data_IF_051596985278
#
_entry.id   IF_051596985278
#
_cell.length_a   1.000
_cell.length_b   1.000
_cell.length_c   1.000
_cell.angle_alpha   90.00
_cell.angle_beta   90.00
_cell.angle_gamma   90.00
#
_symmetry.space_group_name_H-M   'P 1'
#
loop_
_entity.id
_entity.type
_entity.pdbx_description
1 polymer ?
#
# COMPACT_ATOMS: atom_id res chain seq x y z
N UNK A 1 28.67 19.27 20.43
CA UNK A 1 29.10 19.53 19.10
C UNK A 1 30.31 19.45 18.35
N UNK A 2 30.46 18.70 17.43
CA UNK A 2 31.89 18.32 16.33
C UNK A 2 31.19 19.01 15.49
N UNK A 3 31.92 19.89 14.53
CA UNK A 3 32.21 20.81 13.41
C UNK A 3 32.94 20.12 12.09
N UNK A 4 32.80 19.32 11.01
CA UNK A 4 33.49 18.76 10.16
C UNK A 4 33.10 20.18 9.19
N UNK A 5 34.71 20.43 8.41
CA UNK A 5 34.95 21.57 7.43
C UNK A 5 35.20 20.56 6.23
N UNK A 6 34.76 20.49 5.09
CA UNK A 6 35.35 19.83 3.98
C UNK A 6 35.43 21.05 2.43
N UNK A 7 36.74 20.67 2.16
CA UNK A 7 36.97 21.47 0.96
C UNK A 7 36.88 20.75 -0.24
N UNK A 8 36.18 21.04 -1.60
CA UNK A 8 36.17 20.10 -2.86
C UNK A 8 37.18 21.66 -4.10
N UNK A 9 38.07 20.80 -4.70
CA UNK A 9 38.53 21.30 -5.68
C UNK A 9 38.31 20.17 -6.97
N UNK A 10 36.96 21.29 -7.44
CA UNK A 10 36.75 20.93 -8.92
C UNK A 10 37.70 21.00 -10.35
N UNK A 11 37.18 20.25 -11.35
CA UNK A 11 38.55 20.54 -12.69
C UNK A 11 37.01 19.75 -13.65
N UNK A 12 36.68 21.14 -14.47
CA UNK A 12 36.12 20.79 -15.82
C UNK A 12 37.05 20.79 -16.79
N UNK A 13 36.62 19.18 -17.99
CA UNK A 13 37.52 19.12 -18.99
C UNK A 13 36.09 19.43 -19.93
N UNK A 14 36.07 20.50 -20.88
CA UNK A 14 35.95 20.88 -21.63
C UNK A 14 35.86 20.12 -23.04
N UNK A 15 34.99 19.59 -23.65
CA UNK A 15 35.24 18.09 -25.21
C UNK A 15 35.57 19.45 -26.47
N UNK A 16 37.15 19.24 -26.86
CA UNK A 16 37.13 19.96 -28.25
C UNK A 16 35.71 19.93 -29.25
N UNK A 17 35.23 18.99 -29.34
CA UNK A 17 33.37 19.23 -30.21
C UNK A 17 32.71 20.04 -29.78
N UNK A 18 33.03 20.82 -28.20
CA UNK A 18 31.68 22.19 -28.34
C UNK A 18 30.81 21.22 -26.59
N UNK A 19 30.29 22.28 -26.35
CA UNK A 19 29.60 22.07 -24.85
C UNK A 19 27.83 22.27 -25.48
N UNK A 20 26.96 21.25 -25.28
CA UNK A 20 25.69 21.30 -24.67
C UNK A 20 25.33 21.54 -23.83
N UNK A 21 23.84 21.86 -23.62
CA UNK A 21 23.49 22.08 -22.27
C UNK A 21 23.05 20.77 -21.37
N UNK A 22 22.41 19.59 -22.43
CA UNK A 22 22.08 18.36 -22.27
C UNK A 22 23.10 17.95 -21.28
N UNK A 23 24.43 17.67 -22.38
CA UNK A 23 25.45 17.31 -22.40
C UNK A 23 26.48 17.71 -20.95
N UNK A 24 26.38 19.09 -20.94
CA UNK A 24 26.81 19.74 -19.33
C UNK A 24 25.49 19.40 -17.80
N UNK A 25 24.57 19.09 -18.26
CA UNK A 25 23.55 18.60 -17.18
C UNK A 25 23.67 16.97 -17.17
N UNK A 26 24.23 16.59 -18.21
CA UNK A 26 24.54 14.85 -18.06
C UNK A 26 25.64 14.75 -16.90
N UNK A 27 26.98 15.26 -17.65
CA UNK A 27 28.22 15.21 -17.12
C UNK A 27 27.76 15.77 -15.42
N UNK A 28 27.27 17.01 -15.03
CA UNK A 28 26.81 17.57 -14.25
C UNK A 28 26.40 15.94 -13.17
N UNK A 29 25.31 15.63 -13.57
CA UNK A 29 24.40 14.76 -12.87
C UNK A 29 25.79 13.07 -12.28
N UNK A 30 26.93 12.73 -13.50
CA UNK A 30 27.36 12.08 -13.16
C UNK A 30 28.69 12.04 -12.08
N UNK A 31 28.64 13.43 -12.39
CA UNK A 31 29.73 14.11 -11.49
C UNK A 31 29.35 13.87 -9.70
N UNK A 32 28.03 14.38 -9.81
CA UNK A 32 27.37 14.54 -8.64
C UNK A 32 27.36 13.13 -7.97
N UNK A 33 27.02 12.10 -8.02
CA UNK A 33 27.17 10.98 -7.89
C UNK A 33 28.47 10.10 -7.63
N UNK A 34 29.69 10.69 -8.33
CA UNK A 34 31.13 10.24 -7.60
C UNK A 34 31.43 11.31 -6.59
N UNK A 35 30.69 12.34 -6.07
CA UNK A 35 31.44 13.06 -5.29
C UNK A 35 30.52 12.48 -3.59
N UNK A 36 28.86 12.05 -4.01
CA UNK A 36 28.81 11.86 -2.78
C UNK A 36 28.94 11.23 -2.13
N UNK A 37 29.46 9.65 -2.60
CA UNK A 37 30.13 8.66 -2.48
C UNK A 37 31.31 8.92 -1.83
N UNK A 38 32.35 9.69 -2.70
CA UNK A 38 33.84 10.79 -1.81
C UNK A 38 33.17 11.21 -0.69
N UNK A 39 32.26 12.08 -0.19
CA UNK A 39 31.97 12.84 0.67
C UNK A 39 31.32 11.95 2.11
N UNK A 40 30.51 11.04 1.41
CA UNK A 40 30.11 10.56 3.08
C UNK A 40 31.05 9.20 3.16
N UNK A 41 32.35 8.75 2.32
CA UNK A 41 33.28 8.33 2.79
C UNK A 41 34.48 9.25 3.79
N UNK A 42 34.47 10.23 3.50
CA UNK A 42 35.17 11.42 4.45
C UNK A 42 34.81 11.31 5.49
N UNK A 43 33.13 11.37 6.11
CA UNK A 43 32.64 11.82 6.65
C UNK A 43 32.43 11.02 7.70
N UNK A 44 32.49 9.17 7.10
CA UNK A 44 32.56 7.83 7.84
C UNK A 44 33.63 7.73 8.43
N UNK A 45 34.86 8.15 8.05
CA UNK A 45 35.93 8.30 8.81
C UNK A 45 36.52 9.56 9.41
N UNK A 46 35.76 10.19 9.53
CA UNK A 46 35.92 11.62 10.31
C UNK A 46 35.31 11.28 11.65
N UNK A 47 33.91 10.49 11.70
CA UNK A 47 33.04 10.65 12.22
C UNK A 47 33.96 8.85 13.27
N UNK A 48 33.89 7.75 12.12
CA UNK A 48 35.00 6.46 13.03
C UNK A 48 35.66 7.28 13.99
N UNK A 49 36.72 7.70 13.18
CA UNK A 49 38.39 8.14 14.31
C UNK A 49 38.02 8.75 15.53
N UNK A 50 37.01 9.75 15.73
CA UNK A 50 36.00 10.58 16.89
C UNK A 50 35.87 9.24 17.26
N UNK A 51 34.67 8.34 17.37
CA UNK A 51 34.37 7.49 17.84
C UNK A 51 34.99 6.38 18.56
N UNK A 52 36.34 5.74 17.60
CA UNK A 52 37.91 5.16 18.29
C UNK A 52 38.32 5.58 19.48
N UNK A 53 38.69 7.29 19.06
CA UNK A 53 39.43 8.20 20.24
C UNK A 53 38.80 7.78 21.68
N UNK A 54 37.41 8.09 21.26
CA UNK A 54 36.40 8.03 22.32
C UNK A 54 36.61 7.29 23.23
N UNK A 55 36.05 5.87 22.78
CA UNK A 55 36.21 4.50 22.96
C UNK A 55 37.83 4.24 23.74
N UNK A 56 38.42 4.54 23.11
CA UNK A 56 40.40 4.13 23.75
C UNK A 56 40.01 4.93 25.17
N UNK A 57 40.04 6.39 24.87
CA UNK A 57 39.95 7.61 25.86
C UNK A 57 39.12 7.25 27.27
N UNK A 58 38.05 6.62 26.89
CA UNK A 58 37.69 6.43 28.24
C UNK A 58 37.67 4.83 28.92
N UNK A 59 37.92 4.45 28.42
CA UNK A 59 38.65 3.24 28.87
C UNK A 59 40.29 2.19 28.25
N UNK A 60 41.19 2.79 28.26
CA UNK A 60 42.37 1.94 27.89
C UNK A 60 42.88 0.89 27.78
N UNK A 61 42.57 0.39 28.77
CA UNK A 61 43.01 -0.86 29.37
C UNK A 61 41.81 -2.24 28.52
N UNK A 62 40.37 -1.71 28.25
CA UNK A 62 39.96 -2.07 27.47
C UNK A 62 40.12 -2.51 26.16
N UNK A 63 39.82 -1.29 25.58
CA UNK A 63 39.61 -1.00 24.06
C UNK A 63 41.11 -0.64 23.63
N UNK A 64 41.57 -1.39 23.11
CA UNK A 64 43.10 -1.11 21.82
C UNK A 64 42.92 -1.45 20.34
N UNK A 65 43.29 -0.17 19.55
CA UNK A 65 42.65 -0.37 17.84
C UNK A 65 43.67 -1.68 17.10
N UNK A 66 42.71 -2.23 16.84
CA UNK A 66 43.14 -3.44 15.96
C UNK A 66 43.18 -3.37 14.00
N UNK A 67 43.65 -2.28 13.74
CA UNK A 67 43.78 -1.76 12.33
C UNK A 67 42.68 -1.84 12.09
N UNK A 68 42.47 -2.42 10.73
CA UNK A 68 40.93 -2.25 10.32
C UNK A 68 40.60 -3.30 9.06
N UNK A 69 39.44 -4.08 8.82
CA UNK A 69 39.15 -4.78 8.04
C UNK A 69 39.92 -5.35 6.72
N UNK A 70 40.16 -6.49 6.34
CA UNK A 70 41.18 -6.83 5.06
C UNK A 70 40.76 -6.45 3.85
N UNK A 71 39.26 -6.77 3.50
CA UNK A 71 38.74 -6.07 2.53
C UNK A 71 38.04 -4.97 3.06
N UNK A 72 37.65 -4.12 1.62
CA UNK A 72 36.34 -2.94 1.53
C UNK A 72 35.10 -3.66 1.58
N UNK A 73 34.11 -3.24 2.23
CA UNK A 73 33.34 -3.35 1.72
C UNK A 73 32.25 -2.50 0.99
N UNK A 74 31.81 -2.44 0.43
CA UNK A 74 30.91 -1.80 -1.07
C UNK A 74 29.55 -1.50 -0.34
N UNK A 75 29.18 -0.44 0.11
CA UNK A 75 27.84 0.28 0.75
C UNK A 75 26.87 0.77 -0.38
N UNK A 76 25.97 0.42 -0.59
CA UNK A 76 25.32 1.07 -2.26
C UNK A 76 24.69 1.67 -1.42
N UNK A 77 24.38 2.94 -1.46
CA UNK A 77 23.23 3.97 -1.35
C UNK A 77 22.58 4.45 -2.38
N UNK A 78 21.55 5.40 -2.57
CA UNK A 78 20.88 6.22 -3.28
C UNK A 78 21.46 7.26 -4.10
N UNK A 79 22.80 7.40 -3.42
CA UNK A 79 24.16 8.96 -4.25
C UNK A 79 25.07 7.78 -4.84
N UNK A 80 25.21 6.12 -5.13
CA UNK A 80 26.33 5.81 -5.04
C UNK A 80 26.84 4.40 -4.33
N UNK A 81 28.02 3.72 -4.98
CA UNK A 81 28.58 2.86 -3.97
C UNK A 81 29.79 3.04 -3.62
N UNK A 82 30.17 3.18 -2.08
CA UNK A 82 30.90 3.36 -1.05
C UNK A 82 31.62 2.71 -0.86
N UNK A 83 32.97 2.58 -1.71
CA UNK A 83 34.00 1.91 -1.03
C UNK A 83 34.32 1.93 0.14
N UNK A 84 34.29 1.18 1.78
CA UNK A 84 34.62 1.45 2.75
C UNK A 84 35.39 0.61 3.57
N UNK A 85 36.58 0.72 4.65
CA UNK A 85 36.91 -0.37 5.09
C UNK A 85 36.94 0.13 7.03
N UNK A 86 36.37 -0.31 7.19
CA UNK A 86 36.02 -0.49 8.53
C UNK A 86 37.08 -0.38 9.31
N UNK A 87 37.40 0.36 10.10
CA UNK A 87 38.58 0.12 11.28
C UNK A 87 38.02 -1.00 12.44
N UNK A 88 38.90 -1.61 13.16
CA UNK A 88 38.63 -2.60 14.65
C UNK A 88 39.04 -2.16 15.68
N UNK A 89 38.35 -2.67 16.41
CA UNK A 89 38.94 -2.22 18.09
C UNK A 89 38.90 -3.82 18.62
N UNK A 90 39.92 -4.16 19.15
CA UNK A 90 40.11 -5.12 20.34
C UNK A 90 39.47 -4.77 21.81
N UNK A 91 38.55 -5.32 21.98
CA UNK A 91 38.15 -5.48 23.17
C UNK A 91 38.95 -6.18 24.42
N UNK A 92 39.57 -6.04 25.11
CA UNK A 92 40.76 -7.00 25.18
C UNK A 92 40.18 -7.66 27.05
N UNK A 93 38.69 -7.25 27.77
CA UNK A 93 37.80 -8.10 28.30
C UNK A 93 37.49 -9.14 27.97
N UNK A 94 36.90 -9.32 26.74
CA UNK A 94 36.11 -10.13 25.89
C UNK A 94 37.18 -10.84 24.53
N UNK A 95 38.31 -10.28 24.40
CA UNK A 95 39.21 -11.23 23.62
C UNK A 95 38.46 -10.99 21.45
N UNK A 96 37.07 -10.10 21.69
CA UNK A 96 36.58 -10.16 20.99
C UNK A 96 37.21 -8.59 20.05
N UNK A 97 37.03 -9.08 18.65
CA UNK A 97 37.38 -7.78 17.37
C UNK A 97 35.97 -7.07 17.16
N UNK A 98 35.54 -5.97 17.26
CA UNK A 98 33.98 -5.19 17.43
C UNK A 98 34.82 -4.27 16.39
N UNK A 99 33.90 -3.32 15.45
CA UNK A 99 33.76 -2.62 14.58
C UNK A 99 32.84 -1.79 15.00
N UNK A 100 32.95 -0.69 15.43
CA UNK A 100 32.34 0.57 16.18
C UNK A 100 31.34 1.03 15.17
N UNK A 101 31.83 1.63 14.16
CA UNK A 101 31.05 2.52 12.99
C UNK A 101 29.89 1.69 12.71
N UNK A 102 30.00 0.20 12.56
CA UNK A 102 29.03 -0.75 12.10
C UNK A 102 27.94 -0.65 13.23
N UNK A 103 28.55 -0.74 14.22
CA UNK A 103 27.41 -0.68 15.37
C UNK A 103 26.65 0.53 15.23
N UNK A 104 27.20 1.49 15.65
CA UNK A 104 27.37 3.15 15.52
C UNK A 104 25.78 3.88 14.86
N UNK A 105 26.29 3.12 13.75
CA UNK A 105 24.93 3.22 12.47
C UNK A 105 24.53 2.41 12.16
N UNK A 106 24.21 1.19 13.08
CA UNK A 106 23.59 0.31 13.01
C UNK A 106 23.88 -0.36 11.17
N UNK A 107 24.99 -0.53 10.24
CA UNK A 107 25.19 -0.79 9.29
C UNK A 107 24.88 -2.54 9.42
N UNK A 108 23.67 -3.24 8.63
CA UNK A 108 23.41 -4.59 8.63
C UNK A 108 24.90 -5.13 8.03
N UNK A 109 24.86 -6.35 8.91
CA UNK A 109 25.73 -7.36 8.44
C UNK A 109 25.70 -8.45 7.29
N UNK A 110 26.53 -8.01 6.38
CA UNK A 110 26.39 -8.73 5.06
C UNK A 110 25.35 -8.51 4.15
N UNK A 111 24.85 -6.91 4.33
CA UNK A 111 23.98 -6.47 3.13
C UNK A 111 25.06 -5.12 2.77
N UNK A 112 25.13 -5.23 1.66
CA UNK A 112 25.37 -4.02 0.30
C UNK A 112 24.43 -3.15 0.31
N UNK A 113 23.37 -2.98 0.30
CA UNK A 113 22.59 -1.86 0.62
C UNK A 113 21.87 -0.99 1.45
N UNK A 114 22.22 -0.17 1.73
CA UNK A 114 21.08 0.93 2.67
C UNK A 114 19.68 1.09 2.22
N UNK A 115 19.46 1.09 3.60
CA UNK A 115 17.80 1.49 3.12
C UNK A 115 17.21 2.43 3.00
N UNK A 116 17.87 3.37 2.87
CA UNK A 116 17.25 4.47 1.78
C UNK A 116 17.63 3.89 0.89
N UNK A 117 18.37 3.73 -0.14
CA UNK A 117 18.61 2.76 -1.53
C UNK A 117 17.46 1.93 -1.81
N UNK A 118 16.73 0.94 -0.91
CA UNK A 118 15.59 0.35 -1.28
C UNK A 118 14.36 0.71 -1.43
N UNK A 119 14.20 1.79 -0.51
CA UNK A 119 12.70 2.47 -0.43
C UNK A 119 12.44 2.72 -2.00
N UNK A 120 13.15 3.42 -2.97
CA UNK A 120 12.81 3.82 -4.07
C UNK A 120 12.41 2.42 -5.09
N UNK A 121 13.09 1.40 -4.70
CA UNK A 121 12.82 0.16 -5.64
C UNK A 121 11.70 -0.69 -5.15
N UNK A 122 11.34 -0.78 -3.89
CA UNK A 122 10.28 -1.28 -2.62
C UNK A 122 9.05 -0.75 -3.68
N UNK A 123 8.80 0.93 -3.39
CA UNK A 123 8.31 1.18 -3.72
C UNK A 123 7.44 1.55 -4.80
N UNK A 124 8.26 1.67 -5.91
CA UNK A 124 7.88 1.13 -7.05
C UNK A 124 7.46 -0.06 -7.78
N UNK A 125 7.97 -1.04 -6.58
CA UNK A 125 6.81 -2.73 -7.25
C UNK A 125 5.41 -2.41 -6.93
N UNK A 126 5.17 -1.15 -6.00
CA UNK A 126 3.39 -1.10 -6.08
C UNK A 126 2.55 -0.72 -7.21
N UNK A 127 3.31 -0.05 -8.36
CA UNK A 127 2.92 0.53 -9.87
C UNK A 127 3.83 -0.90 -10.50
N UNK A 128 4.75 -1.32 -10.65
CA UNK A 128 5.30 -2.00 -11.45
C UNK A 128 6.07 -3.23 -11.77
N UNK A 129 6.61 -3.97 -12.08
CA UNK A 129 6.92 -5.56 -11.59
C UNK A 129 8.48 -4.72 -11.43
N UNK A 130 8.78 -6.02 -10.74
CA UNK A 130 10.28 -5.67 -10.00
C UNK A 130 11.20 -5.71 -10.38
N UNK A 131 11.11 -5.93 -11.65
CA UNK A 131 11.96 -5.82 -13.12
C UNK A 131 12.07 -4.62 -13.49
N UNK A 132 11.09 -3.94 -13.66
CA UNK A 132 11.03 -2.64 -14.08
C UNK A 132 11.11 -1.74 -12.60
N UNK A 133 11.06 -2.07 -11.54
CA UNK A 133 11.11 -0.72 -10.83
C UNK A 133 12.59 -1.16 -10.29
N UNK A 134 13.48 -2.11 -10.61
CA UNK A 134 14.99 -1.64 -10.32
C UNK A 134 15.34 -0.98 -12.10
N UNK A 135 14.90 -1.41 -12.79
CA UNK A 135 15.54 -0.44 -14.02
C UNK A 135 15.27 0.88 -14.12
N UNK A 136 13.83 1.32 -13.60
CA UNK A 136 13.70 2.73 -13.51
C UNK A 136 14.79 3.11 -12.40
N UNK A 137 14.82 2.55 -11.15
CA UNK A 137 15.70 3.33 -9.85
C UNK A 137 16.99 3.44 -10.63
N UNK A 138 17.77 2.85 -11.51
CA UNK A 138 19.19 2.52 -11.84
C UNK A 138 19.17 3.75 -12.85
N UNK A 139 17.79 3.95 -13.52
CA UNK A 139 17.59 4.60 -14.97
C UNK A 139 17.98 6.51 -14.04
N UNK A 140 17.28 6.49 -13.33
CA UNK A 140 17.06 7.52 -12.38
C UNK A 140 18.49 8.17 -11.31
N UNK A 141 18.73 7.30 -10.66
CA UNK A 141 19.45 7.56 -9.42
C UNK A 141 21.15 6.65 -9.42
N UNK A 142 21.34 6.12 -10.92
CA UNK A 142 22.71 5.34 -11.67
C UNK A 142 22.93 4.04 -10.57
N UNK A 143 22.16 3.54 -9.89
CA UNK A 143 22.40 2.27 -9.02
C UNK A 143 21.69 1.36 -9.66
N UNK A 144 22.68 0.18 -9.92
CA UNK A 144 22.07 -1.11 -10.08
C UNK A 144 21.51 -1.54 -9.02
N UNK A 145 20.29 -2.12 -8.93
CA UNK A 145 19.83 -3.48 -8.19
C UNK A 145 19.09 -4.14 -8.79
N UNK A 146 19.46 -5.84 -8.10
CA UNK A 146 19.04 -6.89 -8.31
C UNK A 146 17.44 -6.80 -7.97
N UNK A 147 16.58 -7.59 -9.14
CA UNK A 147 14.77 -7.41 -8.85
C UNK A 147 14.87 -8.37 -7.69
N UNK A 148 15.64 -9.43 -7.50
CA UNK A 148 15.93 -10.76 -6.56
C UNK A 148 15.89 -9.79 -5.11
N UNK A 149 16.74 -9.16 -4.73
CA UNK A 149 17.01 -8.30 -3.95
C UNK A 149 15.54 -7.04 -3.44
N UNK A 150 15.48 -6.73 -4.51
CA UNK A 150 13.83 -5.76 -3.84
C UNK A 150 12.60 -6.62 -3.69
N UNK A 151 12.33 -8.22 -4.30
CA UNK A 151 11.98 -9.03 -4.15
C UNK A 151 11.87 -9.54 -2.63
N UNK A 152 13.38 -10.06 -2.09
CA UNK A 152 13.87 -10.52 -0.83
C UNK A 152 13.41 -9.40 0.07
N UNK A 153 13.56 -8.26 -0.18
CA UNK A 153 13.63 -7.18 1.22
C UNK A 153 12.02 -6.90 1.01
N UNK A 154 11.31 -6.98 0.11
CA UNK A 154 9.65 -6.68 0.05
C UNK A 154 9.01 -7.67 0.93
N UNK A 155 9.94 -8.95 1.19
CA UNK A 155 9.12 -10.14 1.91
C UNK A 155 9.88 -9.90 3.42
N UNK A 156 11.07 -9.74 3.39
CA UNK A 156 11.40 -9.34 4.71
C UNK A 156 10.94 -8.26 5.68
N UNK A 157 10.41 -7.06 4.73
CA UNK A 157 9.51 -6.16 5.00
C UNK A 157 8.20 -6.68 5.90
N UNK A 158 7.70 -7.31 4.71
CA UNK A 158 6.11 -7.51 4.78
C UNK A 158 5.87 -8.29 6.25
N UNK A 159 7.06 -9.47 6.45
CA UNK A 159 7.11 -10.16 7.97
C UNK A 159 7.22 -10.09 8.84
N UNK A 160 8.27 -8.45 8.59
CA UNK A 160 8.30 -7.85 10.33
C UNK A 160 7.13 -6.77 10.41
N UNK A 161 6.37 -6.19 9.63
CA UNK A 161 5.55 -5.64 10.06
C UNK A 161 4.26 -6.22 9.56
N UNK A 162 3.25 -5.83 10.32
CA UNK A 162 1.93 -6.48 10.19
C UNK A 162 1.03 -5.00 10.35
N UNK A 163 0.30 -5.07 9.02
CA UNK A 163 -0.54 -3.52 9.13
C UNK A 163 -1.22 -3.56 9.44
N UNK A 164 -2.18 -4.78 10.31
CA UNK A 164 -3.50 -4.52 10.37
C UNK A 164 -3.59 -5.42 11.87
N UNK A 165 -2.30 -5.15 12.72
CA UNK A 165 -2.36 -5.09 13.82
C UNK A 165 -3.11 -4.33 14.69
N UNK A 166 -3.68 -4.97 16.20
CA UNK A 166 -4.97 -5.45 17.13
C UNK A 166 -5.02 -3.66 16.99
N UNK A 167 -6.77 -3.58 16.31
CA UNK A 167 -7.24 -2.03 16.38
C UNK A 167 -8.28 -2.13 17.11
N UNK A 168 -8.65 -2.85 18.51
CA UNK A 168 -9.52 -2.65 19.20
C UNK A 168 -9.75 -1.37 20.15
N UNK A 169 -8.58 -0.13 19.37
CA UNK A 169 -8.85 1.19 20.72
C UNK A 169 -9.82 1.76 19.19
N UNK A 170 -9.96 1.31 18.23
CA UNK A 170 -10.91 2.16 17.18
C UNK A 170 -12.02 1.83 16.87
N UNK A 171 -13.05 2.13 17.50
CA UNK A 171 -14.37 2.09 17.10
C UNK A 171 -15.33 2.55 16.30
N UNK A 172 -14.55 1.18 15.35
CA UNK A 172 -15.44 1.17 13.61
C UNK A 172 -17.27 0.87 14.18
N UNK A 173 -17.62 1.86 12.75
CA UNK A 173 -19.04 1.70 13.10
C UNK A 173 -19.04 0.87 12.04
N UNK A 174 -18.91 1.15 10.69
CA UNK A 174 -18.93 0.33 9.42
C UNK A 174 -18.00 -0.77 8.48
N UNK A 175 -18.59 -1.79 8.24
CA UNK A 175 -17.61 -2.84 7.60
C UNK A 175 -18.29 -2.65 5.93
N UNK A 176 -17.69 -2.57 4.98
CA UNK A 176 -17.46 -2.87 3.67
C UNK A 176 -16.86 -4.00 3.08
N UNK A 177 -17.20 -5.55 2.63
CA UNK A 177 -15.90 -6.36 2.28
C UNK A 177 -16.96 -6.65 0.79
N UNK A 178 -15.50 -7.05 0.22
CA UNK A 178 -15.96 -7.83 -1.41
C UNK A 178 -14.87 -8.52 -1.95
N UNK A 179 -14.66 -9.41 -3.15
CA UNK A 179 -14.08 -10.10 -3.22
C UNK A 179 -13.82 -9.93 -4.78
N UNK A 180 -12.81 -9.88 -5.54
CA UNK A 180 -12.23 -10.27 -6.69
C UNK A 180 -11.08 -11.31 -7.17
N UNK A 181 -11.38 -11.95 -8.30
CA UNK A 181 -10.63 -13.35 -9.20
C UNK A 181 -8.97 -12.88 -9.13
N UNK A 182 -8.17 -12.77 -8.66
CA UNK A 182 -6.82 -13.33 -8.73
C UNK A 182 -6.27 -14.49 -9.59
N UNK A 183 -5.20 -14.29 -10.89
CA UNK A 183 -4.69 -15.75 -10.81
C UNK A 183 -3.12 -16.11 -9.75
N UNK A 184 -3.20 -17.11 -9.08
CA UNK A 184 -2.46 -17.76 -8.87
C UNK A 184 -0.96 -18.79 -8.99
N UNK A 185 0.08 -18.58 -8.81
CA UNK A 185 0.55 -19.75 -9.77
C UNK A 185 2.08 -20.54 -8.09
N UNK A 186 1.55 -21.92 -8.42
CA UNK A 186 2.40 -22.98 -7.17
C UNK A 186 4.46 -23.08 -7.59
N UNK A 187 4.64 -23.58 -7.03
CA UNK A 187 6.45 -23.93 -7.23
C UNK A 187 6.74 -24.37 -8.76
N UNK A 188 7.14 -23.63 -9.55
CA UNK A 188 8.02 -23.86 -10.31
C UNK A 188 7.02 -23.31 -12.16
N UNK A 189 6.07 -22.43 -11.28
CA UNK A 189 5.56 -22.04 -12.44
C UNK A 189 3.85 -22.46 -12.71
N UNK A 190 3.56 -23.50 -11.87
CA UNK A 190 2.51 -24.21 -12.25
C UNK A 190 1.33 -23.21 -11.72
N UNK A 191 0.52 -23.17 -12.82
CA UNK A 191 -1.15 -22.57 -12.88
C UNK A 191 -1.78 -23.02 -12.27
N UNK A 192 -2.16 -22.19 -11.01
CA UNK A 192 -3.42 -22.66 -10.08
C UNK A 192 -4.58 -22.66 -10.28
N UNK A 193 -4.59 -21.83 -11.33
CA UNK A 193 -6.41 -21.78 -11.55
C UNK A 193 -6.42 -20.13 -10.98
N UNK A 194 -7.66 -19.47 -10.90
CA UNK A 194 -8.54 -18.13 -10.39
C UNK A 194 -8.39 -18.48 -9.15
N UNK A 195 -8.18 -17.88 -8.10
CA UNK A 195 -8.86 -17.65 -6.64
C UNK A 195 -9.27 -16.46 -6.25
N UNK A 196 -9.96 -16.28 -5.62
CA UNK A 196 -11.01 -15.24 -4.96
C UNK A 196 -9.95 -14.55 -3.92
N UNK A 197 -9.42 -13.03 -3.36
CA UNK A 197 -8.99 -12.35 -2.82
C UNK A 197 -9.81 -11.49 -2.24
N UNK A 198 -10.29 -11.53 -1.13
CA UNK A 198 -11.39 -11.09 -0.36
C UNK A 198 -10.53 -10.07 0.21
N UNK A 199 -11.16 -8.75 0.42
CA UNK A 199 -10.96 -7.69 1.49
C UNK A 199 -12.11 -6.78 2.02
N UNK A 200 -11.51 -6.33 3.73
CA UNK A 200 -12.09 -5.83 4.62
C UNK A 200 -11.79 -4.23 4.68
N UNK A 201 -12.60 -3.39 4.72
CA UNK A 201 -12.52 -2.20 5.11
C UNK A 201 -13.55 -1.47 6.25
N UNK A 202 -12.87 -0.82 7.33
CA UNK A 202 -13.66 -0.34 7.87
C UNK A 202 -13.75 1.71 8.05
N UNK A 203 -14.54 1.90 8.76
CA UNK A 203 -14.59 3.06 9.00
C UNK A 203 -15.43 3.46 10.47
N UNK A 204 -14.90 4.87 10.86
CA UNK A 204 -15.52 5.42 12.02
C UNK A 204 -16.85 6.10 12.16
N UNK A 205 -17.28 6.71 10.53
CA UNK A 205 -18.20 7.34 10.65
C UNK A 205 -18.73 7.30 9.23
N UNK A 206 -20.20 7.25 8.53
CA UNK A 206 -20.83 7.18 7.53
C UNK A 206 -20.14 7.66 6.75
N UNK A 207 -19.95 9.08 7.05
CA UNK A 207 -19.01 9.26 4.99
C UNK A 207 -17.89 9.51 5.44
N UNK A 208 -17.29 8.67 6.63
CA UNK A 208 -15.55 8.84 7.00
C UNK A 208 -14.99 7.80 5.59
N UNK A 209 -13.66 8.43 6.13
CA UNK A 209 -12.49 7.20 5.25
C UNK A 209 -12.71 5.60 5.35
N UNK A 210 -13.52 4.73 4.68
CA UNK A 210 -12.66 3.51 4.68
C UNK A 210 -11.18 2.96 4.42
N UNK A 211 -11.05 2.46 5.76
CA UNK A 211 -9.32 1.74 5.12
C UNK A 211 -9.36 0.40 5.52
N UNK A 212 -8.63 -0.21 4.84
CA UNK A 212 -8.45 -1.52 4.79
C UNK A 212 -8.10 -2.11 6.13
N UNK A 213 -8.84 -3.47 6.82
CA UNK A 213 -8.45 -3.65 7.91
C UNK A 213 -8.46 -5.37 7.71
N UNK A 214 -8.28 -5.81 6.43
CA UNK A 214 -7.71 -7.26 5.88
C UNK A 214 -7.60 -7.39 4.49
N UNK A 215 -6.48 -8.67 4.21
CA UNK A 215 -6.82 -9.13 3.13
C UNK A 215 -6.86 -10.62 2.94
N UNK A 216 -7.58 -11.61 2.55
CA UNK A 216 -7.11 -12.84 2.54
C UNK A 216 -7.36 -13.44 1.01
N UNK A 217 -6.78 -14.46 1.31
CA UNK A 217 -6.74 -15.65 -0.44
C UNK A 217 -7.34 -16.52 -0.19
N UNK A 218 -8.41 -17.04 -0.86
CA UNK A 218 -9.23 -18.03 -0.85
C UNK A 218 -9.99 -18.69 0.66
N UNK A 219 -9.66 -17.59 1.54
CA UNK A 219 -10.05 -17.86 2.62
C UNK A 219 -11.79 -17.80 2.95
N UNK A 220 -12.45 -18.45 3.87
CA UNK A 220 -13.50 -18.52 3.81
C UNK A 220 -14.32 -17.36 5.15
N UNK A 221 -15.49 -17.04 4.40
CA UNK A 221 -16.12 -16.02 5.51
C UNK A 221 -15.73 -15.66 6.58
N UNK A 222 -16.06 -17.19 7.26
CA UNK A 222 -16.79 -17.49 8.73
C UNK A 222 -14.75 -17.56 9.38
N UNK A 223 -13.81 -17.62 8.60
CA UNK A 223 -12.60 -17.59 9.04
C UNK A 223 -12.11 -16.24 9.14
N UNK A 224 -12.08 -15.43 8.00
CA UNK A 224 -12.20 -14.31 8.03
C UNK A 224 -12.92 -13.27 9.61
N UNK A 225 -14.02 -13.59 9.81
CA UNK A 225 -14.98 -13.22 10.90
C UNK A 225 -14.11 -13.50 12.35
N UNK A 226 -13.20 -14.71 12.07
CA UNK A 226 -12.53 -14.94 13.59
C UNK A 226 -11.61 -13.92 13.71
N UNK A 227 -10.90 -13.52 12.66
CA UNK A 227 -9.49 -12.65 12.17
C UNK A 227 -9.66 -11.17 12.51
N UNK A 228 -11.43 -10.82 12.35
CA UNK A 228 -11.92 -9.43 12.26
C UNK A 228 -12.19 -9.06 14.02
N UNK A 229 -12.83 -10.58 14.92
CA UNK A 229 -13.04 -10.17 15.92
C UNK A 229 -11.59 -9.77 16.91
N UNK A 230 -10.50 -10.67 16.17
CA UNK A 230 -9.31 -10.69 17.15
C UNK A 230 -8.68 -9.19 16.89
N UNK A 231 -8.96 -8.44 15.61
CA UNK A 231 -8.48 -6.93 15.47
C UNK A 231 -9.07 -5.66 15.59
N UNK A 232 -10.67 -5.85 15.85
CA UNK A 232 -11.24 -4.94 16.25
C UNK A 232 -12.48 -5.45 17.41
N UNK A 233 -12.86 -4.17 17.34
CA UNK A 233 -14.01 -4.37 18.44
C UNK A 233 -15.27 -4.62 17.39
N UNK A 234 -15.83 -5.99 17.11
CA UNK A 234 -16.19 -6.22 15.80
C UNK A 234 -17.85 -6.19 16.44
N UNK A 235 -18.61 -6.11 18.02
CA UNK A 235 -19.35 -5.96 18.13
C UNK A 235 -19.95 -4.75 18.30
N UNK A 236 -19.17 -3.40 17.67
CA UNK A 236 -19.62 -2.09 17.82
C UNK A 236 -19.41 -1.71 16.18
N UNK A 237 -19.83 -3.16 15.11
CA UNK A 237 -20.01 -2.77 13.81
C UNK A 237 -21.94 -2.65 13.20
N UNK A 238 -22.32 -1.69 13.35
CA UNK A 238 -24.00 -1.10 12.88
C UNK A 238 -24.12 -1.70 11.43
N UNK A 239 -23.39 -1.45 10.53
CA UNK A 239 -23.87 -1.98 9.04
C UNK A 239 -22.60 -2.71 8.40
N UNK A 240 -22.93 -3.70 7.34
CA UNK A 240 -22.40 -4.27 7.06
C UNK A 240 -22.48 -4.14 5.09
N UNK A 241 -21.65 -3.49 4.52
CA UNK A 241 -21.27 -3.01 3.08
C UNK A 241 -21.51 -4.54 2.21
N UNK A 242 -22.12 -4.98 1.21
CA UNK A 242 -21.58 -5.96 0.74
C UNK A 242 -22.37 -5.67 -0.79
N UNK A 243 -21.67 -6.96 -1.61
CA UNK A 243 -22.38 -7.10 -2.99
C UNK A 243 -23.72 -7.90 -3.31
N UNK A 244 -23.37 -9.10 -1.49
CA UNK A 244 -24.41 -10.03 -1.56
C UNK A 244 -23.91 -11.26 -2.22
N UNK A 245 -22.70 -12.06 -2.42
CA UNK A 245 -22.25 -12.68 -2.69
C UNK A 245 -22.57 -13.68 -1.20
N UNK A 246 -22.20 -15.20 -1.95
CA UNK A 246 -22.85 -16.41 -0.82
C UNK A 246 -21.76 -16.30 -0.05
N UNK A 247 -22.65 -16.49 1.55
CA UNK A 247 -21.35 -16.20 2.87
C UNK A 247 -21.53 -15.34 3.41
N UNK A 248 -21.45 -14.19 2.77
CA UNK A 248 -21.12 -13.01 3.41
C UNK A 248 -21.86 -12.85 4.18
N UNK A 249 -23.29 -12.21 4.65
CA UNK A 249 -23.86 -12.10 5.67
C UNK A 249 -24.49 -13.20 6.55
N UNK A 250 -24.27 -13.97 5.89
CA UNK A 250 -24.52 -15.58 7.26
C UNK A 250 -23.62 -15.60 8.16
N UNK A 251 -22.09 -15.24 7.44
CA UNK A 251 -21.13 -14.95 8.51
C UNK A 251 -20.57 -14.00 9.18
N UNK A 252 -20.56 -13.16 8.08
CA UNK A 252 -20.26 -11.52 8.64
C UNK A 252 -21.32 -10.66 9.86
N UNK A 253 -22.56 -10.71 9.36
CA UNK A 253 -23.34 -10.18 10.53
C UNK A 253 -23.89 -11.09 11.95
N UNK A 254 -23.59 -10.00 12.85
CA UNK A 254 -24.45 -10.19 14.14
C UNK A 254 -25.36 -9.55 14.57
N UNK A 255 -26.20 -10.18 15.73
CA UNK A 255 -27.27 -9.31 16.70
C UNK A 255 -27.08 -7.91 16.26
N UNK A 256 -27.87 -7.13 15.90
CA UNK A 256 -27.64 -5.57 15.80
C UNK A 256 -26.94 -5.22 14.68
N UNK A 257 -26.63 -5.71 13.80
CA UNK A 257 -25.57 -5.48 12.59
C UNK A 257 -26.59 -5.42 11.55
N UNK A 258 -26.84 -4.32 10.84
CA UNK A 258 -27.54 -4.55 9.32
C UNK A 258 -26.69 -4.62 8.33
N UNK A 259 -27.62 -5.47 6.92
CA UNK A 259 -26.87 -5.32 5.91
C UNK A 259 -27.37 -4.75 4.57
N UNK A 260 -26.49 -3.77 4.13
CA UNK A 260 -26.90 -2.73 3.37
C UNK A 260 -25.86 -3.00 1.72
N UNK A 261 -26.71 -3.98 1.16
CA UNK A 261 -27.01 -4.13 -0.41
C UNK A 261 -26.03 -3.25 -1.35
N UNK A 262 -25.34 -2.84 -2.20
CA UNK A 262 -25.17 -2.13 -2.97
C UNK A 262 -25.77 -2.42 -4.24
N UNK A 263 -26.47 -0.88 -4.13
CA UNK A 263 -27.48 -0.90 -5.30
C UNK A 263 -27.02 -0.91 -7.01
N UNK A 264 -25.83 -0.82 -6.84
CA UNK A 264 -25.11 -1.05 -8.64
C UNK A 264 -24.77 -2.62 -8.72
N UNK A 265 -24.66 -3.17 -7.56
CA UNK A 265 -24.35 -4.55 -8.00
C UNK A 265 -25.54 -5.18 -7.79
N UNK A 266 -26.99 -5.00 -7.02
CA UNK A 266 -28.23 -5.15 -7.37
C UNK A 266 -29.09 -5.33 -8.94
N UNK A 267 -29.22 -4.01 -9.27
CA UNK A 267 -28.83 -3.86 -10.33
C UNK A 267 -28.05 -4.49 -11.33
N UNK A 268 -26.78 -4.89 -11.57
CA UNK A 268 -25.85 -5.59 -12.26
C UNK A 268 -26.51 -7.04 -12.34
N UNK A 269 -26.47 -7.62 -10.88
CA UNK A 269 -26.70 -9.19 -11.35
C UNK A 269 -28.06 -9.92 -11.66
N UNK A 270 -29.17 -8.43 -11.58
CA UNK A 270 -30.28 -8.88 -12.18
C UNK A 270 -30.50 -9.86 -12.84
N UNK A 271 -29.78 -9.28 -14.35
CA UNK A 271 -29.82 -10.09 -15.87
C UNK A 271 -29.57 -11.29 -15.84
N UNK A 272 -28.26 -11.45 -14.59
CA UNK A 272 -27.91 -13.08 -14.46
C UNK A 272 -28.24 -13.68 -14.12
N UNK A 273 -29.78 -13.39 -13.13
CA UNK A 273 -30.47 -14.39 -12.51
C UNK A 273 -31.46 -14.82 -14.05
N UNK A 274 -32.21 -13.75 -14.33
CA UNK A 274 -33.25 -13.60 -15.14
C UNK A 274 -32.11 -14.58 -16.91
N UNK A 275 -30.95 -14.60 -16.80
CA UNK A 275 -30.19 -15.23 -17.89
C UNK A 275 -30.18 -16.57 -17.27
N UNK A 276 -30.21 -17.68 -15.79
CA UNK A 276 -30.15 -18.67 -14.91
C UNK A 276 -31.91 -18.97 -15.25
N UNK A 277 -32.69 -18.40 -14.79
CA UNK A 277 -33.85 -18.43 -15.51
C UNK A 277 -34.15 -18.86 -17.10
N UNK A 278 -33.25 -18.78 -18.20
CA UNK A 278 -33.61 -19.18 -19.43
C UNK A 278 -33.56 -17.93 -20.12
N UNK A 279 -33.62 -16.25 -19.64
CA UNK A 279 -34.01 -15.90 -21.01
C UNK A 279 -32.87 -14.79 -21.18
N UNK A 280 -33.11 -14.54 -22.28
CA UNK A 280 -31.78 -13.49 -23.40
C UNK A 280 -32.01 -12.32 -22.95
N UNK A 281 -31.13 -11.70 -23.73
CA UNK A 281 -31.18 -9.79 -23.12
C UNK A 281 -32.11 -9.56 -24.10
N UNK A 282 -32.85 -9.18 -24.75
CA UNK A 282 -33.92 -8.91 -25.55
C UNK A 282 -35.36 -8.72 -24.29
N UNK A 283 -35.31 -10.24 -23.99
CA UNK A 283 -36.70 -10.73 -23.25
C UNK A 283 -36.64 -9.72 -21.41
N UNK A 284 -35.07 -9.76 -21.41
CA UNK A 284 -34.84 -9.17 -20.36
C UNK A 284 -35.29 -7.44 -19.93
N UNK A 285 -35.30 -6.74 -21.15
CA UNK A 285 -35.05 -5.37 -21.24
C UNK A 285 -36.55 -5.27 -20.03
N UNK A 286 -37.82 -5.41 -20.51
CA UNK A 286 -38.59 -5.01 -19.37
C UNK A 286 -38.29 -5.11 -18.28
N UNK A 287 -38.38 -6.46 -17.61
CA UNK A 287 -37.85 -6.58 -16.52
C UNK A 287 -36.97 -5.80 -15.56
N UNK A 288 -35.84 -5.55 -16.37
CA UNK A 288 -34.53 -5.04 -16.27
C UNK A 288 -35.22 -3.24 -15.95
N UNK A 289 -36.05 -2.59 -16.56
CA UNK A 289 -36.26 -1.55 -16.23
C UNK A 289 -36.87 -1.08 -15.25
N UNK A 290 -38.29 -2.39 -15.17
CA UNK A 290 -39.04 -2.38 -13.53
C UNK A 290 -38.32 -2.21 -12.62
N UNK A 291 -37.23 -3.00 -12.33
CA UNK A 291 -36.12 -2.94 -11.28
C UNK A 291 -35.43 -1.85 -11.12
N UNK A 292 -35.06 -0.82 -12.39
CA UNK A 292 -34.24 0.41 -12.21
C UNK A 292 -35.45 1.11 -11.58
N UNK A 293 -36.89 1.01 -12.09
CA UNK A 293 -37.59 2.21 -11.55
C UNK A 293 -38.20 1.88 -9.92
N UNK A 294 -37.36 1.57 -9.69
CA UNK A 294 -38.11 0.90 -8.16
C UNK A 294 -37.25 2.01 -7.33
N UNK A 295 -38.03 3.16 -6.81
CA UNK A 295 -37.17 4.25 -6.02
C UNK A 295 -35.92 4.16 -5.53
N UNK A 296 -36.14 3.35 -4.62
CA UNK A 296 -34.86 2.91 -3.99
C UNK A 296 -33.05 2.75 -4.38
N UNK A 297 -33.69 2.18 -6.24
CA UNK A 297 -32.58 1.72 -7.21
C UNK A 297 -32.37 3.31 -8.29
N UNK A 298 -32.92 4.02 -8.17
CA UNK A 298 -33.13 6.02 -8.56
C UNK A 298 -32.55 6.79 -7.93
N UNK A 299 -32.16 6.37 -6.47
CA UNK A 299 -31.26 7.53 -5.40
C UNK A 299 -29.71 7.35 -5.96
N UNK A 300 -29.46 8.55 -6.03
CA UNK A 300 -27.95 8.89 -5.57
C UNK A 300 -27.11 9.13 -4.05
N UNK A 301 -26.02 9.04 -3.96
CA UNK A 301 -25.22 9.57 -2.82
C UNK A 301 -25.53 10.90 -2.48
N UNK A 302 -25.51 11.42 -3.43
CA UNK A 302 -25.55 13.09 -3.16
C UNK A 302 -27.11 13.36 -3.46
N UNK A 303 -28.31 13.10 -3.30
CA UNK A 303 -30.13 12.77 -2.97
C UNK A 303 -29.91 12.98 -1.62
N UNK A 304 -29.29 11.66 -1.11
CA UNK A 304 -29.33 11.41 0.44
C UNK A 304 -28.59 12.55 1.81
N UNK A 305 -27.22 13.09 0.65
CA UNK A 305 -26.67 13.92 1.78
C UNK A 305 -27.42 15.37 1.98
N UNK A 306 -28.27 15.84 0.70
CA UNK A 306 -28.95 16.43 1.20
C UNK A 306 -30.42 16.75 1.71
N UNK A 307 -30.41 15.78 2.11
CA UNK A 307 -31.78 15.33 3.20
C UNK A 307 -31.62 16.11 4.41
N UNK A 308 -32.85 16.54 4.89
CA UNK A 308 -32.55 17.62 5.84
C UNK A 308 -34.16 16.33 7.01
N UNK A 309 -33.61 16.87 8.09
CA UNK A 309 -34.72 16.01 9.87
C UNK A 309 -36.25 16.44 9.04
N UNK A 310 -36.46 17.54 8.06
CA UNK A 310 -37.83 17.83 7.64
C UNK A 310 -38.19 16.74 6.67
N UNK A 311 -37.46 16.41 6.17
CA UNK A 311 -37.82 15.67 4.84
C UNK A 311 -38.20 13.65 5.13
N UNK A 312 -38.20 13.86 6.68
CA UNK A 312 -38.88 12.44 7.38
C UNK A 312 -39.73 11.80 6.34
N UNK A 313 -40.71 12.69 6.31
CA UNK A 313 -42.13 11.99 5.65
C UNK A 313 -41.84 11.78 4.13
N UNK A 314 -41.13 12.15 3.45
CA UNK A 314 -40.52 12.20 1.99
C UNK A 314 -39.64 10.89 1.92
N UNK A 315 -38.97 10.57 3.24
CA UNK A 315 -37.81 9.34 3.22
C UNK A 315 -38.84 8.28 3.56
N UNK A 316 -39.72 8.18 4.17
CA UNK A 316 -41.12 7.22 4.71
C UNK A 316 -41.72 6.83 3.71
N UNK A 317 -42.47 7.93 3.12
CA UNK A 317 -43.12 7.41 1.71
C UNK A 317 -42.20 6.80 0.35
N UNK A 318 -40.68 7.54 0.31
CA UNK A 318 -39.86 6.71 -0.48
C UNK A 318 -39.56 5.09 -0.23
N UNK A 319 -39.59 4.95 1.29
CA UNK A 319 -39.63 3.17 1.95
C UNK A 319 -40.47 2.67 1.40
N UNK A 320 -41.89 3.02 1.54
CA UNK A 320 -43.08 2.50 0.84
C UNK A 320 -43.57 1.66 -0.48
N UNK A 321 -43.28 3.50 -1.15
CA UNK A 321 -43.06 3.42 -2.40
C UNK A 321 -42.24 2.60 -3.13
N UNK A 322 -40.42 2.24 -2.05
CA UNK A 322 -39.75 1.26 -2.88
C UNK A 322 -40.71 -0.22 -2.26
N UNK A 323 -40.92 -0.26 -1.24
CA UNK A 323 -41.92 -1.85 -0.88
C UNK A 323 -43.02 -2.35 -2.02
N UNK A 324 -43.48 -1.17 -2.28
CA UNK A 324 -45.17 -1.54 -3.46
C UNK A 324 -44.12 -1.69 -5.00
N UNK A 325 -42.63 -1.30 -5.67
CA UNK A 325 -42.40 -1.57 -6.65
C UNK A 325 -41.86 -2.82 -6.54
N UNK A 326 -40.87 -3.17 -5.64
CA UNK A 326 -40.88 -4.84 -5.18
C UNK A 326 -41.72 -5.56 -5.21
N UNK A 327 -42.86 -5.67 -4.86
CA UNK A 327 -43.62 -6.67 -4.44
C UNK A 327 -44.45 -6.02 -6.17
N UNK A 328 -44.99 -5.42 -6.69
CA UNK A 328 -45.20 -5.34 -8.27
C UNK A 328 -44.04 -6.08 -8.95
N UNK A 329 -42.67 -5.99 -8.66
CA UNK A 329 -41.85 -6.61 -9.94
C UNK A 329 -42.06 -8.33 -9.13
N UNK A 330 -42.45 -8.73 -8.11
CA UNK A 330 -42.42 -9.92 -7.66
C UNK A 330 -43.93 -10.00 -8.30
N UNK A 331 -44.40 -9.48 -8.39
CA UNK A 331 -46.20 -10.11 -9.22
C UNK A 331 -45.96 -10.18 -10.37
N UNK A 332 -44.84 -9.42 -11.36
CA UNK A 332 -44.36 -9.96 -12.88
C UNK A 332 -43.99 -11.09 -13.19
N UNK A 333 -43.23 -11.66 -11.67
CA UNK A 333 -42.45 -12.97 -12.06
C UNK A 333 -42.98 -14.06 -11.81
N UNK A 334 -43.75 -15.16 -12.67
CA UNK A 334 -44.47 -16.25 -12.40
C UNK A 334 -43.62 -17.11 -11.81
N UNK A 335 -43.78 -17.93 -10.41
CA UNK A 335 -42.35 -18.63 -9.24
C UNK A 335 -41.91 -19.91 -10.28
N UNK A 336 -42.69 -20.77 -11.12
CA UNK A 336 -42.48 -21.39 -11.90
C UNK A 336 -41.61 -21.00 -12.86
N UNK A 337 -41.57 -19.64 -13.34
CA UNK A 337 -40.78 -19.44 -14.51
C UNK A 337 -39.53 -18.29 -14.23
N UNK A 338 -39.83 -18.12 -12.98
CA UNK A 338 -38.38 -16.85 -12.59
C UNK A 338 -38.22 -17.85 -11.34
N UNK A 339 -37.91 -19.02 -10.80
CA UNK A 339 -37.56 -19.80 -9.69
C UNK A 339 -36.23 -18.34 -9.27
N UNK A 340 -35.07 -18.07 -9.86
CA UNK A 340 -34.01 -17.81 -9.16
C UNK A 340 -34.20 -16.36 -8.90
N UNK A 341 -34.90 -15.46 -10.40
CA UNK A 341 -34.92 -14.10 -10.21
C UNK A 341 -35.66 -14.05 -9.06
N UNK A 342 -36.74 -14.63 -8.59
CA UNK A 342 -37.65 -14.55 -7.75
C UNK A 342 -36.62 -14.20 -6.29
N UNK A 343 -35.99 -15.37 -5.93
CA UNK A 343 -35.07 -15.95 -4.42
C UNK A 343 -34.51 -14.59 -4.72
N UNK A 344 -33.56 -14.26 -6.01
CA UNK A 344 -32.60 -12.77 -6.06
C UNK A 344 -33.10 -11.38 -5.47
N UNK A 345 -34.47 -11.20 -5.96
CA UNK A 345 -35.34 -9.99 -5.66
C UNK A 345 -35.92 -9.89 -4.26
N UNK A 346 -35.96 -11.42 -3.89
CA UNK A 346 -36.92 -11.24 -2.37
C UNK A 346 -35.44 -10.91 -1.31
N UNK A 347 -34.26 -11.52 -1.78
CA UNK A 347 -33.14 -11.32 -1.09
C UNK A 347 -32.25 -9.53 -1.06
N UNK A 348 -32.88 -9.42 -1.98
CA UNK A 348 -32.18 -7.98 -2.63
C UNK A 348 -33.27 -6.94 -1.68
N UNK A 349 -34.58 -6.85 -1.23
CA UNK A 349 -35.24 -5.67 -1.39
C UNK A 349 -35.38 -4.75 0.11
N UNK A 350 -35.24 -5.86 1.10
CA UNK A 350 -34.64 -5.42 2.43
C UNK A 350 -33.35 -5.18 2.72
N UNK A 351 -32.26 -5.49 2.61
CA UNK A 351 -30.64 -5.29 2.66
C UNK A 351 -30.40 -3.58 1.37
N UNK A 352 -30.95 -3.60 0.60
CA UNK A 352 -30.45 -2.05 -0.38
C UNK A 352 -31.39 -1.31 0.30
N UNK A 353 -32.33 -1.30 1.02
CA UNK A 353 -32.96 -0.28 1.89
C UNK A 353 -32.38 0.66 3.21
N UNK A 354 -31.56 -0.42 3.55
CA UNK A 354 -30.70 -0.24 4.92
C UNK A 354 -30.49 1.16 4.97
N UNK A 355 -29.89 2.07 4.30
CA UNK A 355 -29.78 3.34 4.36
C UNK A 355 -30.62 4.10 4.20
N UNK A 356 -31.80 3.99 3.72
CA UNK A 356 -33.07 4.53 4.18
C UNK A 356 -33.58 4.95 5.27
N UNK A 357 -34.06 3.64 5.84
CA UNK A 357 -33.65 3.08 7.30
C UNK A 357 -32.97 3.58 8.40
N UNK A 358 -31.49 3.43 8.32
CA UNK A 358 -30.38 3.97 9.10
C UNK A 358 -31.02 5.47 9.16
N UNK A 359 -31.00 6.12 8.16
CA UNK A 359 -31.40 7.68 7.97
C UNK A 359 -32.86 8.03 8.19
N UNK A 360 -34.09 7.02 8.74
CA UNK A 360 -34.61 7.69 9.17
C UNK A 360 -34.76 7.30 10.96
N UNK A 361 -33.80 6.55 10.97
CA UNK A 361 -33.45 6.06 12.45
C UNK A 361 -32.29 6.98 13.07
N UNK A 362 -31.18 7.34 12.42
CA UNK A 362 -30.33 8.52 13.12
C UNK A 362 -30.28 9.62 12.86
N UNK A 363 -30.86 9.74 11.63
CA UNK A 363 -30.86 11.46 10.74
C UNK A 363 -29.27 11.13 9.80
N UNK A 364 -28.45 9.89 9.75
CA UNK A 364 -27.16 9.64 9.28
C UNK A 364 -27.20 9.20 7.82
N UNK A 365 -26.35 9.79 6.96
CA UNK A 365 -26.37 9.17 5.45
C UNK A 365 -25.16 7.96 5.72
N UNK A 366 -25.35 7.05 5.03
CA UNK A 366 -24.57 6.46 5.67
C UNK A 366 -24.60 6.14 3.18
N UNK A 367 -23.13 5.18 2.49
CA UNK A 367 -22.58 4.66 1.53
C UNK A 367 -23.96 3.55 1.19
N UNK A 368 -24.56 4.26 -0.59
CA UNK A 368 -25.37 3.07 -0.81
C UNK A 368 -24.63 2.25 -1.64
N UNK A 369 -23.62 1.85 -2.13
CA UNK A 369 -22.63 1.55 -2.44
C UNK A 369 -21.55 1.40 -1.77
N UNK A 370 -20.33 0.03 -2.65
CA UNK A 370 -19.37 -0.64 -2.32
C UNK A 370 -18.02 0.28 -2.67
N UNK A 371 -18.58 1.55 -3.25
CA UNK A 371 -17.31 2.29 -4.23
C UNK A 371 -16.02 2.33 -3.17
N UNK A 372 -16.14 2.26 -1.93
CA UNK A 372 -14.82 2.88 -1.31
C UNK A 372 -14.17 1.43 -1.61
N UNK A 373 -14.37 0.13 -1.46
CA UNK A 373 -13.48 -0.70 -1.70
C UNK A 373 -13.29 -1.31 -3.15
N UNK A 374 -14.46 -0.99 -3.92
CA UNK A 374 -13.78 -0.86 -5.15
C UNK A 374 -13.10 0.39 -6.38
N UNK A 375 -12.95 1.71 -4.97
CA UNK A 375 -11.77 2.34 -5.40
C UNK A 375 -10.42 1.88 -4.84
N UNK A 376 -10.42 1.65 -4.00
CA UNK A 376 -9.77 0.28 -2.85
C UNK A 376 -8.73 -0.54 -3.97
N UNK A 377 -9.66 -1.99 -4.89
CA UNK A 377 -8.91 -2.43 -5.81
C UNK A 377 -8.90 -2.21 -7.32
N UNK A 378 -8.92 -0.65 -7.55
CA UNK A 378 -8.53 0.29 -8.51
C UNK A 378 -7.30 0.46 -8.40
N UNK A 379 -6.92 0.69 -7.54
CA UNK A 379 -5.30 1.17 -6.57
C UNK A 379 -4.11 0.01 -7.20
N UNK A 380 -4.87 -1.16 -6.55
CA UNK A 380 -3.94 -2.08 -6.81
C UNK A 380 -4.16 -3.46 -7.92
N UNK A 381 -5.62 -3.43 -8.86
CA UNK A 381 -6.13 -4.09 -9.79
C UNK A 381 -5.06 -3.71 -11.07
N UNK A 382 -4.49 -2.92 -11.66
CA UNK A 382 -3.40 -2.84 -12.43
C UNK A 382 -2.05 -3.76 -12.20
N UNK A 383 -1.80 -3.69 -11.04
CA UNK A 383 -0.52 -4.00 -10.86
C UNK A 383 -1.14 -5.94 -10.68
N UNK A 384 -2.41 -6.14 -10.17
CA UNK A 384 -2.08 -7.55 -10.32
C UNK A 384 -2.55 -8.36 -11.64
N UNK A 385 -3.22 -7.48 -11.98
CA UNK A 385 -3.91 -8.02 -13.22
C UNK A 385 -3.35 -7.44 -14.35
N UNK A 386 -2.69 -6.86 -14.22
CA UNK A 386 -2.07 -6.26 -15.91
C UNK A 386 -0.68 -6.47 -15.72
N UNK A 387 0.19 -6.01 -14.98
CA UNK A 387 1.50 -6.26 -14.47
C UNK A 387 1.92 -7.46 -13.71
N UNK A 388 2.61 -8.49 -14.23
CA UNK A 388 3.03 -9.59 -13.64
C UNK A 388 1.61 -10.29 -12.78
N UNK A 389 1.36 -10.88 -13.92
CA UNK A 389 0.06 -12.23 -13.46
C UNK A 389 0.22 -13.02 -12.78
N UNK A 390 1.60 -13.48 -12.48
CA UNK A 390 1.95 -14.55 -11.74
C UNK A 390 2.04 -14.37 -10.39
N UNK A 391 1.61 -14.62 -9.67
CA UNK A 391 1.73 -14.43 -7.80
C UNK A 391 1.77 -15.65 -7.37
N UNK A 392 2.68 -16.20 -6.57
CA UNK A 392 2.60 -17.11 -5.26
C UNK A 392 1.37 -16.53 -4.25
N UNK A 393 0.65 -16.96 -3.98
CA UNK A 393 -0.29 -16.66 -2.98
C UNK A 393 0.76 -15.76 -1.72
N UNK A 394 1.70 -16.48 -0.62
CA UNK A 394 2.21 -16.07 0.35
C UNK A 394 3.17 -14.38 -0.78
N UNK A 395 3.61 -14.35 -1.93
CA UNK A 395 4.41 -13.09 -2.73
C UNK A 395 2.80 -12.45 -2.71
N UNK A 396 1.88 -12.33 -3.37
CA UNK A 396 1.11 -11.42 -3.23
C UNK A 396 0.60 -10.74 -1.97
N UNK A 397 0.44 -11.41 -0.80
CA UNK A 397 -0.30 -11.21 0.24
C UNK A 397 0.54 -10.38 0.86
N UNK A 398 2.38 -10.81 0.50
CA UNK A 398 3.41 -9.54 1.02
C UNK A 398 3.31 -8.44 0.49
N UNK A 399 2.88 -8.58 -0.75
CA UNK A 399 3.25 -7.50 -1.68
C UNK A 399 1.98 -6.49 -1.40
N UNK A 400 0.57 -6.89 -1.11
CA UNK A 400 -0.49 -6.23 -0.59
C UNK A 400 -0.07 -5.52 0.97
N UNK A 401 0.32 -6.32 1.89
CA UNK A 401 1.15 -5.65 2.80
C UNK A 401 1.88 -4.34 2.94
N UNK A 402 2.91 -4.39 2.04
CA UNK A 402 4.10 -3.05 1.42
C UNK A 402 3.00 -2.35 0.65
N UNK A 403 1.93 -2.48 -0.02
CA UNK A 403 1.29 -1.89 -0.55
C UNK A 403 0.42 -1.24 0.28
N UNK A 404 -0.02 -1.78 1.18
CA UNK A 404 -0.78 -1.09 2.39
C UNK A 404 -0.24 0.30 3.11
N UNK A 405 0.91 0.02 3.44
CA UNK A 405 1.15 1.33 4.19
C UNK A 405 1.89 2.23 2.77
N UNK A 406 2.16 2.16 1.60
CA UNK A 406 2.54 2.98 0.37
C UNK A 406 1.33 3.79 0.19
N UNK A 407 0.48 3.00 -0.09
CA UNK A 407 -1.11 3.70 -0.39
C UNK A 407 -1.77 4.02 0.26
N UNK A 408 -1.97 3.48 1.49
CA UNK A 408 -3.45 3.91 2.48
C UNK A 408 -2.65 4.05 3.50
N UNK A 409 -1.29 4.42 4.03
CA UNK A 409 -1.11 4.88 4.87
C UNK A 409 0.79 5.23 4.98
N UNK A 410 0.38 6.70 4.44
CA UNK A 410 2.01 6.90 3.66
C UNK A 410 2.44 7.79 4.74
N UNK A 411 1.97 7.81 5.53
CA UNK A 411 2.69 8.65 7.08
C UNK A 411 3.64 7.49 7.61
N UNK A 412 2.64 6.16 7.93
CA UNK A 412 3.54 5.63 8.04
C UNK A 412 4.21 4.91 7.41
N UNK A 413 4.51 4.70 5.88
CA UNK A 413 5.13 4.53 5.25
C UNK A 413 6.46 5.37 4.94
N UNK A 414 6.33 6.76 5.64
CA UNK A 414 7.42 7.60 5.33
C UNK A 414 8.09 7.17 7.39
N UNK A 415 7.40 6.74 8.06
CA UNK A 415 8.19 6.38 9.37
C UNK A 415 8.84 5.43 9.35
N UNK A 416 8.43 4.17 8.45
CA UNK A 416 9.53 3.36 7.99
C UNK A 416 10.71 3.47 7.58
N UNK A 417 10.84 3.91 6.96
CA UNK A 417 12.49 4.74 6.04
C UNK A 417 13.16 6.11 6.58
N UNK A 418 12.19 6.91 7.19
CA UNK A 418 12.38 8.05 7.77
C UNK A 418 12.65 7.71 9.56
N UNK A 419 13.16 6.69 9.87
CA UNK A 419 13.66 6.82 11.41
C UNK A 419 14.35 8.12 11.75
N UNK A 420 13.09 8.28 13.21
CA UNK A 420 13.33 9.62 13.68
C UNK A 420 14.58 9.46 13.64
N UNK A 421 15.83 9.95 13.20
CA UNK A 421 16.95 10.42 13.25
C UNK A 421 17.12 11.87 12.95
N UNK A 422 18.05 12.64 13.83
CA UNK A 422 18.19 14.22 13.46
C UNK A 422 19.24 13.67 12.50
N UNK A 423 18.86 14.67 11.16
CA UNK A 423 19.69 14.85 9.77
C UNK A 423 20.46 15.98 10.79
N UNK A 424 21.50 15.59 10.08
CA UNK A 424 22.77 16.57 10.27
C UNK A 424 22.21 17.99 9.53
N UNK A 425 22.54 19.24 9.93
CA UNK A 425 22.37 20.27 9.53
C UNK A 425 23.55 20.41 8.65
N UNK A 426 23.45 20.88 7.76
CA UNK A 426 24.21 20.91 6.45
C UNK A 426 24.02 22.90 6.19
N UNK A 427 25.20 23.41 6.48
CA UNK A 427 25.28 24.72 6.17
C UNK A 427 26.13 24.89 5.01
N UNK A 428 25.57 25.64 3.87
CA UNK A 428 26.55 25.61 2.92
C UNK A 428 27.66 27.03 3.57
N UNK A 429 28.63 27.21 3.99
CA UNK A 429 29.08 28.48 4.38
C UNK A 429 29.76 29.13 3.04
N UNK A 430 30.47 28.79 2.08
CA UNK A 430 30.96 29.58 1.45
C UNK A 430 31.00 28.92 -0.08
N UNK A 431 30.47 29.38 -1.13
CA UNK A 431 30.50 29.02 -2.52
C UNK A 431 31.80 29.64 -3.31
N UNK A 432 32.46 29.61 -3.65
CA UNK A 432 33.78 30.12 -4.15
C UNK A 432 33.92 29.37 -5.87
N UNK A 433 33.23 30.43 -6.88
CA UNK A 433 33.63 30.01 -8.11
C UNK A 433 34.42 30.71 -9.02
N UNK A 434 35.35 29.76 -9.00
CA UNK A 434 36.21 30.77 -10.22
C UNK A 434 36.74 30.00 -11.29
N UNK A 435 37.29 30.89 -12.69
CA UNK A 435 37.48 29.77 -13.57
C UNK A 435 38.81 30.68 -14.22
N UNK A 436 39.56 29.47 -14.96
CA UNK A 436 40.59 30.08 -15.60
C UNK A 436 40.26 29.42 -16.91
N UNK A 437 40.82 29.74 -18.01
CA UNK A 437 40.98 28.84 -19.39
C UNK A 437 42.68 29.01 -19.80
N UNK A 438 42.26 27.61 -19.50
CA UNK A 438 44.23 27.43 -20.11
C UNK A 438 44.11 27.11 -21.32
N UNK A 439 44.53 28.13 -21.82
CA UNK A 439 45.23 27.94 -23.64
C UNK A 439 46.03 26.65 -23.38
N UNK A 440 45.76 25.58 -23.79
CA UNK A 440 46.54 24.71 -23.82
C UNK A 440 46.43 24.39 -25.79
N UNK A 441 47.10 25.83 -26.14
CA UNK A 441 48.06 25.80 -27.46
C UNK A 441 48.61 24.92 -27.85
N UNK A 442 49.12 23.70 -27.78
CA UNK A 442 50.37 22.65 -28.69
C UNK A 442 49.38 21.65 -29.54
#
# INVERSE_FOLDING_TARGET
MGEITLELHLVFQIPESGLTINGLIGGLKQWIGQIHGKILGSLMEAFEERLIEGMVQSDPERYQRNGSQSKARYLKSSLGTIPYRFAQLKDQHSGRSMTPLVEALAIPAYDHYLEEALEPGIGLTVHVSYRRATSEVERIGGQSMSHTTVHRRLQELAASHDPFGAMKDKAFRFLVVDGTKVHLQGPLGKDLGQVEMRWAMASLGSLGRFEPVGFWIDTKWAEIRKELEERMDYQKLEVLFCDGGPGIEENLLHPGMKPQRCQWHGKRGFPYFLYADGFKKPEQQSLVEKLQAVPVMTLTQNDMEKLRPEDRPLVEQMVDKTQQGFEQLLQALDPQRYPHTRTYIENLMEPVTTFLKHWLESGEVIPLTTNAIENAFSRVNNRIKRVGRRWSEAGLLNWLKVTFYKIFKPELWTKLWNSERDFPKIKLVSLQISWRWSNAIT
#
